data_IF_180731813665
#
_entry.id   IF_180731813665
#
_cell.length_a   1.000
_cell.length_b   1.000
_cell.length_c   1.000
_cell.angle_alpha   90.00
_cell.angle_beta   90.00
_cell.angle_gamma   90.00
#
_symmetry.space_group_name_H-M   'P 1'
#
loop_
_entity.id
_entity.type
_entity.pdbx_description
1 polymer ?
#
# COMPACT_ATOMS: atom_id res chain seq x y z
N UNK A 1 -54.17 -13.71 1.18
CA UNK A 1 -52.82 -13.99 0.81
C UNK A 1 -51.83 -14.01 0.22
N UNK A 2 -51.24 -12.19 -0.20
CA UNK A 2 -50.63 -12.01 -1.48
C UNK A 2 -49.58 -10.28 -1.14
N UNK A 3 -50.12 -9.58 -0.44
CA UNK A 3 -49.46 -8.25 -0.16
C UNK A 3 -48.80 -7.87 0.65
N UNK A 4 -48.34 -9.02 1.71
CA UNK A 4 -47.07 -8.41 2.56
C UNK A 4 -45.99 -9.04 1.90
N UNK A 5 -45.83 -9.78 1.03
CA UNK A 5 -44.41 -10.34 -0.01
C UNK A 5 -44.04 -9.42 -0.69
N UNK A 6 -44.95 -8.42 -1.47
CA UNK A 6 -44.26 -7.21 -2.08
C UNK A 6 -43.61 -6.52 -1.36
N UNK A 7 -43.75 -5.67 -0.25
CA UNK A 7 -43.50 -4.54 0.67
C UNK A 7 -41.85 -5.06 1.14
N UNK A 8 -41.56 -6.55 1.03
CA UNK A 8 -40.36 -7.12 1.32
C UNK A 8 -39.31 -7.33 0.37
N UNK A 9 -39.59 -7.45 -0.71
CA UNK A 9 -38.60 -6.97 -2.27
C UNK A 9 -38.58 -6.03 -2.94
N UNK A 10 -38.98 -4.08 -2.21
CA UNK A 10 -38.78 -3.16 -2.45
C UNK A 10 -37.84 -2.93 -1.07
N UNK A 11 -37.28 -3.61 0.15
CA UNK A 11 -36.35 -3.44 1.28
C UNK A 11 -34.62 -3.20 0.74
N UNK A 12 -34.49 -3.17 -0.82
CA UNK A 12 -33.40 -3.59 -0.83
C UNK A 12 -32.78 -1.39 -1.59
N UNK A 13 -33.52 -0.75 -0.89
CA UNK A 13 -33.05 0.82 -0.22
C UNK A 13 -32.76 0.55 1.07
N UNK A 14 -31.05 0.98 1.03
CA UNK A 14 -30.55 1.18 1.96
C UNK A 14 -30.71 1.59 3.19
N UNK A 15 -31.40 1.70 4.36
CA UNK A 15 -31.72 1.75 5.31
C UNK A 15 -31.20 3.85 5.42
N UNK A 16 -31.71 4.88 5.32
CA UNK A 16 -31.47 6.15 5.20
C UNK A 16 -30.05 6.45 6.80
N UNK A 17 -30.62 5.63 7.69
CA UNK A 17 -30.34 5.42 9.20
C UNK A 17 -29.02 4.51 9.24
N UNK A 18 -28.68 3.72 8.29
CA UNK A 18 -27.70 3.15 8.22
C UNK A 18 -26.75 3.54 7.38
N UNK A 19 -26.95 4.20 6.56
CA UNK A 19 -26.05 5.45 5.53
C UNK A 19 -25.35 6.40 6.58
N UNK A 20 -26.59 6.96 7.42
CA UNK A 20 -26.14 8.02 8.08
C UNK A 20 -25.12 7.70 9.15
N UNK A 21 -25.22 6.48 9.68
CA UNK A 21 -24.26 5.96 10.56
C UNK A 21 -22.93 5.36 10.18
N UNK A 22 -22.83 5.40 8.89
CA UNK A 22 -21.83 4.70 7.63
C UNK A 22 -20.62 6.05 7.73
N UNK A 23 -21.85 7.38 7.98
CA UNK A 23 -20.72 8.93 7.50
C UNK A 23 -20.07 9.34 8.74
N UNK A 24 -20.98 9.17 9.71
CA UNK A 24 -21.06 9.76 11.39
C UNK A 24 -19.34 9.59 11.71
N UNK A 25 -18.22 8.39 11.56
CA UNK A 25 -17.25 8.48 11.86
C UNK A 25 -16.46 8.45 10.99
N UNK A 26 -16.76 8.90 9.60
CA UNK A 26 -16.16 9.78 8.50
C UNK A 26 -16.17 11.01 8.65
N UNK A 27 -17.40 11.81 8.89
CA UNK A 27 -17.20 12.99 9.27
C UNK A 27 -16.70 13.59 10.70
N UNK A 28 -16.77 12.69 11.83
CA UNK A 28 -16.07 12.88 13.05
C UNK A 28 -14.43 13.47 12.88
N UNK A 29 -14.23 12.26 12.01
CA UNK A 29 -12.82 12.42 12.14
C UNK A 29 -12.12 14.06 10.85
N UNK A 30 -13.38 14.60 10.50
CA UNK A 30 -13.24 15.37 9.43
C UNK A 30 -13.04 16.62 10.14
N UNK A 31 -14.05 16.66 11.17
CA UNK A 31 -13.88 17.92 12.54
C UNK A 31 -12.70 17.95 13.35
N UNK A 32 -11.29 17.27 12.84
CA UNK A 32 -9.81 18.14 13.24
C UNK A 32 -9.26 18.16 12.51
N UNK A 33 -9.67 17.97 10.63
CA UNK A 33 -8.52 18.36 9.73
C UNK A 33 -8.24 19.67 8.90
N UNK A 34 -8.84 20.40 10.40
CA UNK A 34 -8.37 21.69 10.28
C UNK A 34 -7.41 22.52 11.16
N UNK A 35 -6.42 21.52 11.58
CA UNK A 35 -5.34 21.63 11.75
C UNK A 35 -4.35 22.64 11.35
N UNK A 36 -3.85 23.83 11.81
CA UNK A 36 -3.18 24.98 11.13
C UNK A 36 -2.21 24.36 10.52
N UNK A 37 -2.16 23.93 9.72
CA UNK A 37 -1.00 23.33 8.46
C UNK A 37 0.13 23.08 8.72
N UNK A 38 0.87 22.05 9.68
CA UNK A 38 2.11 22.19 9.95
C UNK A 38 3.44 23.02 9.62
N UNK A 39 3.99 23.86 9.68
CA UNK A 39 5.15 24.85 9.32
C UNK A 39 5.75 23.91 8.47
N UNK A 40 5.95 23.83 6.98
CA UNK A 40 6.41 22.87 6.02
C UNK A 40 8.39 23.24 6.13
N UNK A 41 8.26 24.77 6.62
CA UNK A 41 9.43 24.81 6.56
C UNK A 41 10.30 25.77 7.59
N UNK A 42 9.96 24.80 8.74
CA UNK A 42 10.28 25.78 10.24
C UNK A 42 11.86 26.24 10.79
N UNK A 43 12.58 26.03 9.61
CA UNK A 43 14.08 26.99 9.37
C UNK A 43 13.91 28.17 8.52
N UNK A 44 13.34 28.24 7.74
CA UNK A 44 12.69 29.28 6.66
C UNK A 44 14.16 29.02 5.69
N UNK A 45 15.11 27.95 5.80
CA UNK A 45 15.61 27.54 4.61
C UNK A 45 14.88 27.70 2.92
N UNK A 46 13.95 27.63 2.64
CA UNK A 46 13.56 27.69 1.07
C UNK A 46 12.04 28.68 1.38
N UNK A 47 13.04 30.34 1.08
CA UNK A 47 12.22 30.88 1.29
C UNK A 47 10.92 31.41 -0.73
N UNK A 48 11.88 30.89 -1.48
CA UNK A 48 12.16 30.58 -2.97
C UNK A 48 10.53 29.54 -3.38
N UNK A 49 10.24 29.08 -2.13
CA UNK A 49 9.30 28.35 -2.74
C UNK A 49 8.17 28.66 -2.15
N UNK A 50 7.79 29.88 -1.25
CA UNK A 50 6.51 30.39 -1.00
C UNK A 50 6.06 31.12 -2.00
N UNK A 51 5.91 30.56 -2.90
CA UNK A 51 4.87 31.21 -4.25
C UNK A 51 3.18 31.88 -3.39
N UNK A 52 3.17 33.16 -3.10
CA UNK A 52 1.95 33.94 -2.80
C UNK A 52 1.06 34.04 -3.93
N UNK A 53 0.10 34.64 -3.84
CA UNK A 53 -0.76 34.81 -4.98
C UNK A 53 -0.42 35.54 -5.84
N UNK A 54 0.32 36.94 -5.05
CA UNK A 54 0.69 38.44 -5.52
C UNK A 54 1.82 38.26 -6.72
N UNK A 55 2.68 36.91 -6.35
CA UNK A 55 4.01 36.49 -6.93
C UNK A 55 3.67 35.97 -8.31
N UNK A 56 2.19 34.79 -8.29
CA UNK A 56 1.99 34.50 -9.57
C UNK A 56 1.07 35.37 -10.59
N UNK A 57 0.71 36.80 -9.61
CA UNK A 57 0.11 37.40 -10.84
C UNK A 57 0.91 38.83 -11.03
N UNK A 58 2.05 38.81 -10.10
CA UNK A 58 3.12 39.79 -11.04
C UNK A 58 2.61 41.52 -11.02
N UNK A 59 1.90 41.63 -10.14
CA UNK A 59 1.42 43.22 -10.05
C UNK A 59 1.75 44.24 -9.06
N UNK A 60 2.58 45.57 -8.89
CA UNK A 60 3.03 45.84 -7.90
C UNK A 60 2.30 46.66 -6.73
N UNK A 61 1.96 46.76 -5.69
CA UNK A 61 1.46 47.14 -4.64
C UNK A 61 0.56 48.57 -5.12
N UNK A 62 1.18 49.75 -5.90
CA UNK A 62 0.82 50.76 -6.21
C UNK A 62 -0.62 51.34 -6.98
N UNK A 63 -1.33 50.00 -7.81
CA UNK A 63 -2.36 50.67 -9.33
C UNK A 63 -3.62 49.50 -8.91
N UNK A 64 -3.85 49.41 -7.33
CA UNK A 64 -5.16 48.64 -7.09
C UNK A 64 -6.61 49.34 -7.36
N UNK A 65 -7.00 49.08 -8.52
CA UNK A 65 -7.92 50.38 -9.24
C UNK A 65 -9.13 49.19 -9.13
N UNK A 66 -9.72 48.21 -8.41
CA UNK A 66 -10.61 47.69 -8.36
C UNK A 66 -10.85 46.23 -7.03
N UNK A 67 -10.96 46.78 -5.70
CA UNK A 67 -10.71 46.00 -4.67
C UNK A 67 -11.35 44.79 -4.23
N UNK A 68 -12.90 45.04 -5.76
CA UNK A 68 -13.38 43.86 -5.39
C UNK A 68 -13.21 42.66 -6.19
N UNK A 69 -12.92 42.81 -7.70
CA UNK A 69 -11.72 42.03 -8.25
C UNK A 69 -10.66 41.26 -8.17
N UNK A 70 -9.60 42.11 -6.85
CA UNK A 70 -8.92 41.58 -6.04
C UNK A 70 -9.05 40.38 -5.10
N UNK A 71 -10.29 40.80 -4.65
CA UNK A 71 -10.56 40.44 -3.37
C UNK A 71 -11.22 38.80 -3.97
N UNK A 72 -12.01 39.01 -5.40
CA UNK A 72 -12.38 37.88 -6.52
C UNK A 72 -11.60 36.73 -6.88
N UNK A 73 -10.86 37.69 -7.45
CA UNK A 73 -9.57 36.61 -7.61
C UNK A 73 -8.86 35.99 -6.71
N UNK A 74 -8.29 36.28 -5.43
CA UNK A 74 -7.80 35.81 -4.46
C UNK A 74 -8.84 34.70 -3.70
N UNK A 75 -10.31 35.24 -3.92
CA UNK A 75 -10.92 33.72 -3.42
C UNK A 75 -11.34 32.91 -4.23
N UNK A 76 -11.06 33.14 -5.15
CA UNK A 76 -11.28 32.12 -6.49
C UNK A 76 -9.86 31.41 -6.80
N UNK A 77 -8.80 31.87 -6.79
CA UNK A 77 -7.58 30.98 -6.76
C UNK A 77 -7.51 30.42 -5.60
N UNK A 78 -7.84 30.70 -4.66
CA UNK A 78 -7.73 29.34 -3.40
C UNK A 78 -8.89 28.62 -3.54
N UNK A 79 -9.50 29.21 -4.09
CA UNK A 79 -10.92 27.69 -4.35
C UNK A 79 -10.56 26.67 -5.16
N UNK A 80 -9.72 27.24 -6.67
CA UNK A 80 -9.38 26.53 -7.62
C UNK A 80 -8.27 25.89 -6.78
N UNK A 81 -7.32 26.04 -6.41
CA UNK A 81 -6.20 25.51 -5.63
C UNK A 81 -6.62 24.32 -4.61
N UNK A 82 -7.59 24.57 -3.96
CA UNK A 82 -8.41 23.45 -2.93
C UNK A 82 -9.25 22.29 -3.93
N UNK A 83 -9.74 22.98 -4.89
CA UNK A 83 -10.60 22.59 -5.42
C UNK A 83 -9.88 21.20 -6.84
N UNK A 84 -9.22 21.92 -7.09
CA UNK A 84 -8.50 21.42 -8.53
C UNK A 84 -7.28 19.94 -7.92
N UNK A 85 -6.56 20.51 -6.70
CA UNK A 85 -6.06 19.22 -5.87
C UNK A 85 -6.77 18.22 -5.71
N UNK A 86 -7.93 18.57 -4.79
CA UNK A 86 -8.80 17.07 -4.74
C UNK A 86 -9.32 16.70 -5.75
N UNK A 87 -10.14 17.13 -6.86
CA UNK A 87 -10.70 16.32 -8.07
C UNK A 87 -9.64 15.85 -9.20
N UNK A 88 -8.20 16.40 -9.16
CA UNK A 88 -7.43 15.83 -10.07
C UNK A 88 -6.74 14.34 -8.89
N UNK A 89 -7.04 14.64 -8.27
CA UNK A 89 -6.52 13.73 -7.12
C UNK A 89 -7.70 12.54 -7.10
N UNK A 90 -8.40 12.78 -7.02
CA UNK A 90 -9.81 11.91 -7.58
C UNK A 90 -10.03 11.19 -8.98
N UNK A 91 -9.70 12.23 -9.83
CA UNK A 91 -9.73 11.83 -11.08
C UNK A 91 -9.01 10.61 -11.60
N UNK A 92 -7.26 11.03 -10.63
CA UNK A 92 -6.20 10.26 -11.00
C UNK A 92 -6.13 8.80 -10.46
N UNK A 93 -6.93 8.78 -9.05
CA UNK A 93 -7.44 7.61 -8.18
C UNK A 93 -8.15 6.77 -8.65
N UNK A 94 -8.99 6.74 -9.70
CA UNK A 94 -10.18 6.18 -10.16
C UNK A 94 -9.58 5.05 -11.14
N UNK A 95 -9.00 5.39 -12.42
CA UNK A 95 -7.95 4.85 -12.89
C UNK A 95 -6.56 4.03 -12.90
N UNK A 96 -6.36 4.43 -11.81
CA UNK A 96 -5.29 3.66 -11.15
C UNK A 96 -5.83 2.26 -10.41
N UNK A 97 -6.97 2.75 -9.59
CA UNK A 97 -8.13 1.76 -8.88
C UNK A 97 -8.25 0.42 -9.96
N UNK A 98 -8.34 1.23 -11.01
CA UNK A 98 -9.15 0.25 -12.12
C UNK A 98 -8.16 -0.85 -13.03
N UNK A 99 -7.18 0.18 -12.79
CA UNK A 99 -5.46 -0.46 -13.57
C UNK A 99 -5.65 -1.27 -12.26
N UNK A 100 -4.95 -1.36 -10.96
CA UNK A 100 -4.91 -2.31 -9.97
C UNK A 100 -6.21 -3.38 -9.94
N UNK A 101 -7.24 -3.42 -9.80
CA UNK A 101 -8.36 -4.21 -9.96
C UNK A 101 -8.05 -4.90 -10.86
N UNK A 102 -8.09 -4.53 -12.53
CA UNK A 102 -7.78 -6.10 -13.22
C UNK A 102 -6.63 -6.49 -12.93
N UNK A 103 -5.27 -5.96 -12.80
CA UNK A 103 -4.06 -6.48 -12.25
C UNK A 103 -3.77 -7.86 -10.93
N UNK A 104 -5.20 -7.13 -10.13
CA UNK A 104 -5.61 -8.57 -9.63
C UNK A 104 -6.10 -9.53 -9.27
N UNK A 105 -7.12 -9.47 -10.53
CA UNK A 105 -7.81 -10.12 -11.10
C UNK A 105 -7.50 -11.33 -12.05
N UNK A 106 -6.63 -10.55 -12.70
CA UNK A 106 -5.47 -11.63 -13.62
C UNK A 106 -4.18 -12.35 -12.45
N UNK A 107 -4.14 -11.79 -11.58
CA UNK A 107 -3.26 -12.44 -10.53
C UNK A 107 -3.79 -13.28 -9.65
N UNK A 108 -5.27 -12.99 -9.30
CA UNK A 108 -5.67 -14.11 -8.62
C UNK A 108 -6.33 -15.19 -9.38
N UNK A 109 -6.21 -15.35 -11.29
CA UNK A 109 -6.88 -16.11 -11.81
C UNK A 109 -5.23 -16.93 -12.18
N UNK A 110 -3.86 -16.36 -12.01
CA UNK A 110 -3.08 -17.23 -12.14
C UNK A 110 -2.62 -17.99 -11.02
N UNK A 111 -2.86 -17.23 -9.77
CA UNK A 111 -2.98 -18.03 -8.53
C UNK A 111 -3.93 -19.62 -8.30
N UNK A 112 -5.18 -19.15 -8.89
CA UNK A 112 -5.72 -20.17 -8.63
C UNK A 112 -5.26 -21.11 -9.83
N UNK A 113 -5.18 -21.15 -11.18
CA UNK A 113 -5.28 -21.99 -11.77
C UNK A 113 -3.57 -22.61 -12.11
N UNK A 114 -2.40 -21.40 -11.67
CA UNK A 114 -1.37 -21.90 -11.72
C UNK A 114 0.09 -22.32 -10.99
N UNK A 115 -0.70 -21.12 -9.34
CA UNK A 115 0.49 -21.06 -8.30
C UNK A 115 -0.07 -22.54 -7.62
N UNK A 116 -1.40 -22.78 -7.38
CA UNK A 116 -2.08 -23.79 -6.26
C UNK A 116 -1.36 -24.99 -7.20
N UNK A 117 -1.81 -25.65 -8.39
CA UNK A 117 -1.25 -26.89 -9.05
C UNK A 117 0.13 -26.54 -8.54
N UNK A 118 1.13 -25.99 -8.98
CA UNK A 118 2.52 -25.74 -8.86
C UNK A 118 3.11 -25.84 -7.50
N UNK A 119 2.32 -25.72 -6.47
CA UNK A 119 2.57 -26.13 -5.34
C UNK A 119 2.29 -26.89 -4.49
N UNK A 120 1.24 -27.72 -5.23
CA UNK A 120 1.16 -29.09 -4.98
C UNK A 120 2.30 -30.36 -5.74
N UNK A 121 2.38 -29.79 -6.80
CA UNK A 121 3.31 -30.40 -7.33
C UNK A 121 4.78 -30.60 -6.69
N UNK A 122 5.14 -29.23 -5.86
CA UNK A 122 6.37 -29.12 -5.42
C UNK A 122 5.77 -29.83 -4.06
N UNK A 123 5.44 -29.79 -3.21
CA UNK A 123 4.45 -30.90 -2.02
C UNK A 123 5.00 -32.36 -2.44
N UNK A 124 4.95 -32.67 -3.53
CA UNK A 124 4.74 -34.05 -4.27
C UNK A 124 6.47 -34.29 -4.92
N UNK A 125 6.61 -33.15 -5.44
CA UNK A 125 8.31 -33.59 -5.24
C UNK A 125 9.62 -33.76 -4.43
N UNK A 126 8.65 -32.62 -3.77
CA UNK A 126 9.73 -32.34 -2.51
C UNK A 126 10.30 -33.99 -1.41
N UNK A 127 9.75 -34.76 -1.45
CA UNK A 127 9.77 -35.88 -0.65
C UNK A 127 10.78 -37.02 -1.56
N UNK A 128 10.23 -36.50 -2.85
CA UNK A 128 11.05 -37.79 -3.95
C UNK A 128 12.77 -36.70 -3.91
N UNK A 129 12.88 -35.52 -3.87
CA UNK A 129 14.27 -34.66 -3.39
C UNK A 129 14.85 -35.36 -2.55
N UNK A 130 14.40 -35.01 -1.37
CA UNK A 130 14.92 -35.25 -0.09
C UNK A 130 15.41 -36.62 -0.31
N UNK A 131 14.40 -37.84 -0.25
CA UNK A 131 14.91 -39.03 -0.64
C UNK A 131 16.14 -39.40 -1.39
N UNK A 132 16.56 -38.82 -2.24
CA UNK A 132 17.97 -38.59 -3.40
C UNK A 132 18.81 -37.91 -2.90
N UNK A 133 18.32 -37.00 -1.95
CA UNK A 133 19.36 -36.00 -1.10
C UNK A 133 19.94 -36.86 -0.44
N UNK A 134 19.21 -37.52 0.40
CA UNK A 134 19.36 -38.68 1.90
C UNK A 134 20.57 -38.99 0.92
N UNK A 135 20.48 -40.25 0.42
CA UNK A 135 20.50 -40.94 -0.69
C UNK A 135 21.95 -40.91 -1.10
N UNK A 136 21.95 -39.79 -1.74
CA UNK A 136 23.77 -38.50 -2.23
C UNK A 136 24.38 -38.82 -1.16
N UNK A 137 23.90 -37.85 0.53
CA UNK A 137 24.40 -37.31 1.40
C UNK A 137 25.18 -38.86 2.15
N UNK A 138 24.32 -39.86 1.95
CA UNK A 138 24.80 -41.27 2.65
C UNK A 138 25.84 -41.82 1.84
N UNK A 139 26.01 -41.79 0.84
CA UNK A 139 26.89 -42.26 -0.13
C UNK A 139 28.45 -41.65 -0.43
N UNK A 140 28.18 -40.03 -0.14
CA UNK A 140 29.41 -38.93 -0.08
C UNK A 140 29.64 -39.08 1.18
N UNK A 141 29.00 -38.27 1.89
CA UNK A 141 29.43 -38.10 3.45
C UNK A 141 29.91 -38.85 4.62
N UNK A 142 28.99 -40.17 4.68
CA UNK A 142 29.19 -41.61 5.29
C UNK A 142 30.41 -41.94 5.38
N UNK A 143 31.07 -42.19 3.52
CA UNK A 143 32.63 -42.44 3.92
C UNK A 143 33.29 -41.44 3.84
N UNK A 144 33.39 -40.24 3.42
CA UNK A 144 34.34 -39.23 3.84
C UNK A 144 34.54 -39.24 5.63
N UNK A 145 33.54 -39.05 6.29
CA UNK A 145 33.27 -38.88 7.85
C UNK A 145 33.98 -39.80 8.26
N UNK A 146 33.74 -41.35 7.72
CA UNK A 146 34.25 -42.54 8.58
C UNK A 146 35.65 -42.70 8.40
N UNK A 147 36.13 -41.84 7.04
CA UNK A 147 37.78 -41.97 6.67
C UNK A 147 38.64 -40.77 7.68
N UNK A 148 37.69 -39.74 7.53
CA UNK A 148 38.52 -38.72 8.70
C UNK A 148 38.11 -39.28 9.79
N UNK A 149 37.21 -39.84 10.39
CA UNK A 149 37.19 -40.33 11.68
C UNK A 149 38.55 -41.42 11.88
N UNK A 150 38.46 -42.49 11.20
CA UNK A 150 39.73 -43.25 11.15
C UNK A 150 41.23 -42.66 10.78
N UNK A 151 41.47 -41.62 10.24
CA UNK A 151 42.77 -40.97 10.05
C UNK A 151 42.66 -39.90 11.76
N UNK A 152 41.55 -39.33 12.31
CA UNK A 152 41.85 -38.43 13.54
C UNK A 152 41.84 -40.18 14.76
N UNK A 153 41.18 -40.97 14.49
CA UNK A 153 41.48 -42.28 15.49
C UNK A 153 43.09 -42.80 15.78
N UNK A 154 43.55 -42.65 14.59
CA UNK A 154 44.75 -43.20 14.32
C UNK A 154 45.86 -42.48 15.09
N UNK A 155 45.37 -41.40 15.47
CA UNK A 155 46.53 -40.38 16.58
C UNK A 155 46.52 -40.57 17.96
N UNK A 156 46.78 -41.72 18.13
CA UNK A 156 47.08 -41.68 19.91
C UNK A 156 48.05 -40.82 20.43
N UNK A 157 47.49 -39.43 21.20
CA UNK A 157 48.65 -38.63 21.74
C UNK A 157 48.51 -39.55 22.90
N UNK A 158 49.57 -40.06 23.45
CA UNK A 158 50.08 -40.63 25.00
C UNK A 158 50.27 -39.15 25.56
N UNK A 159 49.35 -38.24 26.32
CA UNK A 159 50.23 -37.40 27.08
C UNK A 159 50.99 -38.10 27.77
N UNK A 160 52.53 -37.69 27.97
CA UNK A 160 53.56 -38.01 28.98
C UNK A 160 53.52 -37.19 29.92
N UNK A 161 52.60 -37.67 31.63
CA UNK A 161 52.62 -36.86 32.04
C UNK A 161 54.34 -36.94 33.05
N UNK A 162 54.00 -35.67 33.62
CA UNK A 162 55.90 -35.59 34.02
C UNK A 162 54.80 -34.98 35.87
#
# INVERSE_FOLDING_TARGET
MGLEKEKLDTSIIMDEDEFNRSIEPILSNKGKVYTASPDRDPNDINPHLKVGFEDVIAEPISTHSFDRVWIGSHATFELVKFGFYRLLTTLLAVPVAFILGIVFGVLSCVHIWVVMPMIQSFMMLLPSIHIVWRSLTDILVTPLFHSMGKILSSIQVKATEN
#
